data_IF_548127010249
#
_entry.id   IF_548127010249
#
_cell.length_a   1.000
_cell.length_b   1.000
_cell.length_c   1.000
_cell.angle_alpha   90.00
_cell.angle_beta   90.00
_cell.angle_gamma   90.00
#
_symmetry.space_group_name_H-M   'P 1'
#
loop_
_entity.id
_entity.type
_entity.pdbx_description
1 polymer ?
#
# COMPACT_ATOMS: atom_id res chain seq x y z
N UNK A 1 -2.41 -50.75 -35.39
CA UNK A 1 -2.96 -50.30 -34.66
C UNK A 1 -2.16 -49.46 -33.55
N UNK A 2 -2.07 -48.14 -33.83
CA UNK A 2 -1.47 -47.43 -32.45
C UNK A 2 -2.10 -46.77 -31.61
N UNK A 3 -2.10 -46.94 -30.37
CA UNK A 3 -3.03 -46.25 -29.10
C UNK A 3 -2.70 -44.57 -28.88
N UNK A 4 -3.92 -44.03 -29.06
CA UNK A 4 -3.84 -42.40 -28.50
C UNK A 4 -3.82 -42.11 -27.45
N UNK A 5 -2.51 -41.07 -27.25
CA UNK A 5 -2.95 -40.56 -26.52
C UNK A 5 -3.28 -39.77 -25.47
N UNK A 6 -3.94 -40.48 -23.88
CA UNK A 6 -4.55 -40.28 -23.37
C UNK A 6 -3.94 -38.61 -22.50
N UNK A 7 -4.54 -37.56 -23.00
CA UNK A 7 -4.65 -36.09 -22.75
C UNK A 7 -5.87 -35.60 -22.07
N UNK A 8 -6.26 -35.63 -21.00
CA UNK A 8 -7.42 -35.39 -20.50
C UNK A 8 -7.68 -35.89 -18.87
N UNK A 9 -6.31 -36.12 -18.28
CA UNK A 9 -6.54 -36.03 -16.74
C UNK A 9 -5.72 -34.67 -16.29
N UNK A 10 -4.74 -34.23 -17.00
CA UNK A 10 -4.25 -33.07 -16.55
C UNK A 10 -4.47 -31.62 -16.72
N UNK A 11 -6.03 -31.41 -17.65
CA UNK A 11 -6.64 -30.19 -18.12
C UNK A 11 -7.51 -29.82 -16.56
N UNK A 12 -8.61 -31.28 -16.31
CA UNK A 12 -9.05 -30.81 -15.61
C UNK A 12 -8.73 -30.22 -13.38
N UNK A 13 -7.53 -30.51 -13.27
CA UNK A 13 -7.20 -30.09 -11.77
C UNK A 13 -6.59 -28.76 -11.77
N UNK A 14 -6.21 -27.90 -13.29
CA UNK A 14 -6.29 -26.89 -13.12
C UNK A 14 -7.19 -25.32 -12.82
N UNK A 15 -8.29 -26.22 -13.21
CA UNK A 15 -9.64 -25.37 -13.98
C UNK A 15 -10.40 -25.05 -12.64
N UNK A 16 -9.87 -25.90 -11.52
CA UNK A 16 -10.89 -25.98 -10.03
C UNK A 16 -10.12 -25.00 -8.76
N UNK A 17 -8.61 -24.42 -9.43
CA UNK A 17 -8.71 -23.38 -9.12
C UNK A 17 -8.40 -22.19 -9.39
N UNK A 18 -10.14 -22.06 -10.02
CA UNK A 18 -10.12 -20.90 -10.43
C UNK A 18 -9.60 -19.31 -9.32
N UNK A 19 -9.32 -18.69 -9.65
CA UNK A 19 -9.65 -17.41 -8.75
C UNK A 19 -10.28 -16.65 -8.65
N UNK A 20 -11.71 -17.34 -9.12
CA UNK A 20 -13.40 -17.05 -8.65
C UNK A 20 -13.52 -17.38 -7.27
N UNK A 21 -12.81 -18.29 -6.70
CA UNK A 21 -13.32 -18.74 -5.08
C UNK A 21 -12.38 -17.77 -4.05
N UNK A 22 -12.27 -16.96 -4.45
CA UNK A 22 -12.06 -16.08 -3.92
C UNK A 22 -12.76 -14.90 -3.54
N UNK A 23 -13.78 -15.38 -2.61
CA UNK A 23 -15.37 -15.22 -2.41
C UNK A 23 -14.70 -13.55 -1.54
N UNK A 24 -15.19 -12.40 -2.28
CA UNK A 24 -15.15 -11.28 -1.95
C UNK A 24 -16.63 -10.62 -1.23
N UNK A 25 -17.35 -11.98 -1.55
CA UNK A 25 -18.38 -11.79 -0.52
C UNK A 25 -18.32 -12.47 1.12
N UNK A 26 -16.81 -12.76 1.46
CA UNK A 26 -16.97 -13.17 2.51
C UNK A 26 -16.00 -11.87 3.77
N UNK A 27 -15.42 -10.33 2.66
CA UNK A 27 -15.44 -9.52 3.22
C UNK A 27 -16.22 -8.00 3.45
N UNK A 28 -17.45 -8.68 3.77
CA UNK A 28 -18.96 -8.07 4.17
C UNK A 28 -18.74 -7.01 5.24
N UNK A 29 -18.97 -6.04 4.77
CA UNK A 29 -19.28 -5.14 5.55
C UNK A 29 -18.34 -3.24 5.55
N UNK A 30 -17.68 -3.52 6.18
CA UNK A 30 -16.77 -2.48 6.28
C UNK A 30 -15.70 -2.29 4.40
N UNK A 31 -15.82 -3.49 4.15
CA UNK A 31 -15.01 -3.19 2.91
C UNK A 31 -15.55 -2.81 1.55
N UNK A 32 -17.04 -3.69 1.96
CA UNK A 32 -17.89 -2.43 0.29
C UNK A 32 -18.05 -1.43 0.91
N UNK A 33 -18.25 -1.11 1.73
CA UNK A 33 -17.99 0.75 2.26
C UNK A 33 -17.21 1.18 1.36
N UNK A 34 -15.70 1.03 1.95
CA UNK A 34 -14.82 1.68 1.27
C UNK A 34 -14.32 1.39 0.12
N UNK A 35 -15.11 0.57 -0.23
CA UNK A 35 -14.61 0.08 -1.91
C UNK A 35 -16.20 0.97 -2.73
N UNK A 36 -16.92 1.69 -1.96
CA UNK A 36 -18.23 2.27 -3.11
C UNK A 36 -17.66 3.23 -2.91
N UNK A 37 -16.89 3.72 -1.73
CA UNK A 37 -16.28 5.00 -1.65
C UNK A 37 -15.30 5.17 -2.67
N UNK A 38 -13.86 4.34 -3.02
CA UNK A 38 -13.10 4.36 -3.87
C UNK A 38 -13.96 4.14 -5.12
N UNK A 39 -15.20 3.83 -5.60
CA UNK A 39 -15.63 4.15 -6.45
C UNK A 39 -16.07 5.04 -7.17
N UNK A 40 -17.08 5.48 -6.01
CA UNK A 40 -17.39 7.00 -6.11
C UNK A 40 -16.34 7.90 -6.54
N UNK A 41 -15.41 8.06 -5.88
CA UNK A 41 -14.09 9.22 -6.16
C UNK A 41 -14.00 9.19 -7.81
N UNK A 42 -13.04 7.31 -7.79
CA UNK A 42 -12.78 6.54 -9.28
C UNK A 42 -13.57 7.45 -10.55
N UNK A 43 -14.98 7.14 -9.68
CA UNK A 43 -16.15 7.88 -11.46
C UNK A 43 -15.63 9.23 -11.40
N UNK A 44 -16.72 9.55 -10.88
CA UNK A 44 -16.76 11.33 -10.42
C UNK A 44 -15.22 12.19 -10.73
N UNK A 45 -14.10 11.87 -9.84
CA UNK A 45 -13.07 12.57 -9.83
C UNK A 45 -11.67 12.21 -10.38
N UNK A 46 -11.41 11.13 -10.17
CA UNK A 46 -9.85 10.38 -10.79
C UNK A 46 -9.96 9.80 -12.10
N UNK A 47 -10.85 9.55 -12.83
CA UNK A 47 -10.91 9.09 -14.12
C UNK A 47 -11.44 10.76 -15.22
N UNK A 48 -11.93 11.51 -14.84
CA UNK A 48 -11.95 12.66 -15.37
C UNK A 48 -10.74 13.61 -15.67
N UNK A 49 -9.78 13.17 -14.84
CA UNK A 49 -8.43 13.41 -14.16
C UNK A 49 -7.33 13.08 -15.08
N UNK A 50 -7.45 11.73 -14.64
CA UNK A 50 -6.39 10.69 -14.76
C UNK A 50 -5.70 11.00 -16.61
N UNK A 51 -6.08 11.60 -17.60
CA UNK A 51 -5.78 11.87 -18.97
C UNK A 51 -4.64 13.03 -18.34
N UNK A 52 -5.48 14.24 -18.06
CA UNK A 52 -4.55 15.62 -17.50
C UNK A 52 -3.30 15.21 -17.01
N UNK A 53 -3.22 14.35 -15.91
CA UNK A 53 -2.45 14.10 -15.57
C UNK A 53 -1.05 13.15 -15.87
N UNK A 54 -1.45 12.12 -17.37
CA UNK A 54 -0.55 11.46 -17.79
C UNK A 54 -0.21 12.56 -19.17
N UNK A 55 -0.61 13.48 -19.25
CA UNK A 55 -0.20 14.10 -20.31
C UNK A 55 0.50 15.47 -20.60
N UNK A 56 0.55 15.76 -19.03
CA UNK A 56 1.34 17.02 -18.15
C UNK A 56 2.39 16.53 -17.71
N UNK A 57 2.11 14.89 -17.11
CA UNK A 57 3.88 14.91 -16.63
C UNK A 57 3.38 15.26 -14.77
N UNK A 58 1.83 15.56 -14.55
CA UNK A 58 1.94 16.35 -12.81
C UNK A 58 1.40 14.96 -12.00
N UNK A 59 1.71 15.49 -10.85
CA UNK A 59 1.45 14.66 -9.67
C UNK A 59 -0.11 14.85 -9.52
N UNK A 60 -1.45 13.76 -8.95
CA UNK A 60 -2.65 13.84 -8.74
C UNK A 60 -2.96 14.14 -7.54
N UNK A 61 -2.22 16.06 -7.10
CA UNK A 61 -2.59 16.25 -6.28
C UNK A 61 -4.35 16.51 -5.46
N UNK A 62 -5.19 16.85 -6.73
CA UNK A 62 -6.37 17.07 -6.47
C UNK A 62 -6.99 15.79 -5.63
N UNK A 63 -6.41 14.31 -6.36
CA UNK A 63 -7.32 13.33 -5.97
C UNK A 63 -6.62 12.89 -5.02
N UNK A 64 -5.47 13.14 -4.06
CA UNK A 64 -5.10 12.81 -2.46
C UNK A 64 -5.70 13.86 -1.77
N UNK A 65 -6.26 15.26 -2.05
CA UNK A 65 -7.04 15.92 -1.33
C UNK A 65 -8.34 15.51 -0.93
N UNK A 66 -8.92 15.03 -2.29
CA UNK A 66 -9.78 14.22 -2.37
C UNK A 66 -10.43 13.11 -1.40
N UNK A 67 -9.35 11.84 -1.48
CA UNK A 67 -8.53 11.09 -0.81
C UNK A 67 -8.88 11.63 1.09
N UNK A 68 -7.86 12.51 1.15
CA UNK A 68 -8.00 12.97 2.47
C UNK A 68 -9.02 13.48 3.01
N UNK A 69 -10.36 14.17 2.65
CA UNK A 69 -11.53 14.56 2.73
C UNK A 69 -12.45 13.76 3.70
N UNK A 70 -12.29 12.31 2.73
CA UNK A 70 -13.15 11.01 2.78
C UNK A 70 -12.41 9.88 4.10
N UNK A 71 -11.27 10.37 4.28
CA UNK A 71 -10.61 9.80 5.23
C UNK A 71 -9.27 8.43 4.73
N UNK A 72 -9.88 8.10 3.54
CA UNK A 72 -9.35 6.87 2.54
C UNK A 72 -7.44 6.89 3.04
N UNK A 73 -6.74 8.30 3.40
CA UNK A 73 -5.44 7.96 3.51
C UNK A 73 -5.27 6.86 4.98
N UNK A 74 -6.10 7.23 5.58
CA UNK A 74 -6.04 6.51 7.08
C UNK A 74 -6.58 4.77 6.77
N UNK A 75 -6.63 4.16 5.52
CA UNK A 75 -6.94 2.82 5.18
C UNK A 75 -6.62 2.14 5.72
N UNK A 76 -5.43 1.91 5.77
CA UNK A 76 -4.18 1.02 6.26
C UNK A 76 -3.89 1.00 7.64
N UNK A 77 -3.94 1.89 8.29
CA UNK A 77 -3.79 2.74 9.64
C UNK A 77 -4.74 1.44 10.17
N UNK A 78 -3.92 0.95 11.45
CA UNK A 78 -4.88 0.16 11.83
C UNK A 78 -5.58 0.89 12.78
N UNK A 79 -7.30 0.01 13.07
CA UNK A 79 -7.85 0.96 14.00
C UNK A 79 -7.73 1.37 15.34
N UNK A 80 -6.71 0.98 16.15
CA UNK A 80 -6.36 0.97 17.48
C UNK A 80 -5.82 2.02 17.23
N UNK A 81 -5.14 3.12 16.42
CA UNK A 81 -4.77 4.31 16.32
C UNK A 81 -5.74 5.09 15.32
N UNK A 82 -6.58 4.84 15.21
CA UNK A 82 -7.98 5.32 14.56
C UNK A 82 -8.10 5.92 13.25
N UNK A 83 -7.49 4.23 12.62
CA UNK A 83 -7.41 4.19 11.34
C UNK A 83 -8.35 3.49 10.91
N UNK A 84 -8.61 3.29 9.32
CA UNK A 84 -9.79 2.16 9.10
C UNK A 84 -9.56 0.61 9.13
N UNK A 85 -8.28 0.08 9.54
CA UNK A 85 -7.59 -0.82 9.82
C UNK A 85 -7.68 -1.99 8.65
N UNK A 86 -7.29 -1.81 7.52
CA UNK A 86 -7.56 -2.67 5.75
C UNK A 86 -6.22 -3.49 6.17
N UNK A 87 -6.38 -4.74 6.17
CA UNK A 87 -5.78 -5.56 6.08
C UNK A 87 -4.77 -6.06 4.45
N UNK A 88 -3.84 -6.46 4.29
CA UNK A 88 -3.14 -6.28 2.80
C UNK A 88 -3.91 -7.19 2.10
N UNK A 89 -5.21 -8.44 2.09
CA UNK A 89 -5.53 -8.64 1.16
C UNK A 89 -6.60 -7.91 0.70
N UNK A 90 -7.40 -7.11 1.73
CA UNK A 90 -8.23 -6.41 1.41
C UNK A 90 -7.88 -5.33 0.61
N UNK A 91 -6.64 -4.43 1.39
CA UNK A 91 -5.78 -3.23 0.21
C UNK A 91 -5.54 -3.54 -1.25
N UNK A 92 -4.85 -4.70 -0.68
CA UNK A 92 -4.52 -5.36 -2.58
C UNK A 92 -6.10 -4.94 -3.45
N UNK A 93 -7.02 -5.75 -2.97
CA UNK A 93 -8.41 -5.54 -3.70
C UNK A 93 -8.34 -4.08 -3.86
N UNK A 94 -8.30 -3.34 -3.31
CA UNK A 94 -9.10 -2.12 -3.53
C UNK A 94 -8.24 -1.47 -3.97
N UNK A 95 -6.94 -1.33 -3.95
CA UNK A 95 -5.64 -0.71 -4.77
C UNK A 95 -6.01 -1.34 -5.99
N UNK A 96 -6.35 -2.22 -6.24
CA UNK A 96 -6.66 -2.86 -7.70
C UNK A 96 -8.39 -1.89 -8.28
N UNK A 97 -9.06 -1.86 -7.74
CA UNK A 97 -10.26 -0.95 -7.87
C UNK A 97 -9.71 0.50 -7.72
N UNK A 98 -8.81 0.90 -7.28
CA UNK A 98 -8.42 2.25 -7.25
C UNK A 98 -7.80 2.81 -8.80
N UNK A 99 -7.27 1.59 -9.10
CA UNK A 99 -6.35 1.72 -10.10
C UNK A 99 -6.63 1.67 -11.48
N UNK A 100 -8.29 1.05 -11.51
CA UNK A 100 -9.09 0.60 -12.41
C UNK A 100 -9.27 2.57 -12.93
N UNK A 101 -9.90 3.14 -11.93
CA UNK A 101 -9.93 4.95 -12.66
C UNK A 101 -8.81 5.89 -12.38
N UNK A 102 -7.70 5.56 -11.91
CA UNK A 102 -6.38 6.23 -12.19
C UNK A 102 -5.22 5.21 -11.81
N UNK A 103 -4.46 5.15 -12.54
CA UNK A 103 -3.27 4.22 -12.12
C UNK A 103 -2.13 4.55 -11.58
N UNK A 104 -1.70 6.22 -11.95
CA UNK A 104 -0.60 6.87 -11.08
C UNK A 104 -1.20 6.95 -10.23
N UNK A 105 -2.45 7.44 -9.50
CA UNK A 105 -2.82 7.47 -8.23
C UNK A 105 -2.61 6.29 -6.90
N UNK A 106 -3.28 5.26 -7.66
CA UNK A 106 -3.09 3.92 -6.76
C UNK A 106 -1.67 3.56 -7.10
N UNK A 107 -0.96 3.36 -8.02
CA UNK A 107 0.64 3.66 -7.81
C UNK A 107 1.45 4.49 -6.78
N UNK A 108 1.06 5.63 -6.80
CA UNK A 108 1.27 6.33 -5.82
C UNK A 108 1.55 6.47 -4.34
N UNK A 109 -0.22 6.17 -4.30
CA UNK A 109 -0.80 5.76 -2.94
C UNK A 109 -0.45 4.14 -2.11
N UNK A 110 -0.08 3.48 -3.29
CA UNK A 110 0.67 2.18 -3.05
C UNK A 110 1.75 2.37 -1.64
N UNK A 111 3.02 3.37 -2.05
CA UNK A 111 3.74 3.77 -1.22
C UNK A 111 3.60 3.99 -0.07
N UNK A 112 2.38 4.95 0.17
CA UNK A 112 1.81 5.52 1.35
C UNK A 112 1.64 4.17 2.12
N UNK A 113 0.42 3.78 1.23
CA UNK A 113 -0.51 2.74 2.42
C UNK A 113 0.46 1.28 2.91
N UNK A 114 1.69 0.89 2.17
CA UNK A 114 2.81 -0.32 2.29
C UNK A 114 3.08 0.33 3.95
N UNK A 115 3.71 1.71 4.30
CA UNK A 115 4.35 2.17 5.95
C UNK A 115 2.81 1.86 6.73
N UNK A 116 1.87 2.58 6.66
CA UNK A 116 0.76 1.96 8.10
C UNK A 116 0.68 -0.38 7.89
N UNK A 117 0.86 -0.65 6.61
CA UNK A 117 0.67 -2.02 6.72
C UNK A 117 1.68 -2.22 7.13
N UNK A 118 2.76 -2.24 7.23
CA UNK A 118 4.65 -2.43 7.32
C UNK A 118 4.68 -2.57 9.19
N UNK A 119 5.01 -1.46 9.48
CA UNK A 119 4.80 -0.64 10.67
C UNK A 119 3.40 -1.23 11.43
N UNK A 120 2.33 -0.96 11.62
CA UNK A 120 1.36 -1.58 12.16
C UNK A 120 0.96 -2.67 12.57
N UNK A 121 1.47 -3.79 11.58
CA UNK A 121 1.10 -5.37 11.62
C UNK A 121 2.54 -6.26 11.77
N UNK A 122 3.57 -5.26 11.66
CA UNK A 122 4.91 -5.92 11.87
C UNK A 122 5.39 -6.53 13.56
N UNK A 123 4.56 -5.90 13.99
CA UNK A 123 4.73 -6.35 15.67
C UNK A 123 3.86 -7.69 16.08
N UNK A 124 2.74 -7.92 15.14
CA UNK A 124 1.94 -9.30 15.38
C UNK A 124 2.71 -10.52 15.32
N UNK A 125 3.52 -10.23 14.47
CA UNK A 125 4.36 -11.85 14.23
C UNK A 125 5.58 -12.08 14.89
N UNK A 126 6.55 -10.81 15.22
CA UNK A 126 7.25 -10.47 15.58
C UNK A 126 7.62 -10.88 17.31
N UNK A 127 8.75 -11.38 17.48
CA UNK A 127 8.79 -11.99 19.11
C UNK A 127 9.46 -10.74 19.28
N UNK A 128 8.69 -9.79 20.35
CA UNK A 128 9.47 -9.03 20.79
C UNK A 128 9.71 -8.69 22.41
N UNK A 129 10.90 -8.47 22.80
CA UNK A 129 10.25 -8.03 24.31
C UNK A 129 9.60 -6.52 24.59
N UNK A 130 9.34 -6.80 25.87
CA UNK A 130 7.91 -5.72 26.61
C UNK A 130 8.42 -4.09 26.04
N UNK A 131 9.39 -3.82 26.80
CA UNK A 131 9.95 -2.41 26.13
C UNK A 131 10.47 -1.76 24.90
N UNK A 132 10.49 -2.81 24.12
CA UNK A 132 10.45 -2.81 22.65
C UNK A 132 9.16 -2.61 21.93
N UNK A 133 8.73 -3.45 22.11
CA UNK A 133 6.91 -3.53 21.56
C UNK A 133 6.16 -2.19 22.29
N UNK A 134 6.51 -1.70 23.14
CA UNK A 134 5.90 -0.06 24.32
C UNK A 134 6.77 0.75 23.06
N UNK A 135 8.55 0.73 23.03
CA UNK A 135 8.44 1.95 21.96
C UNK A 135 8.26 1.54 20.86
N UNK A 136 7.79 0.88 20.08
CA UNK A 136 7.44 0.56 18.88
C UNK A 136 5.92 0.83 18.88
N UNK A 137 5.06 1.02 19.55
CA UNK A 137 3.32 1.22 19.63
C UNK A 137 3.44 3.02 19.74
N UNK A 138 4.38 3.44 21.04
CA UNK A 138 4.53 5.27 21.04
C UNK A 138 5.28 5.76 19.31
N UNK A 139 5.89 4.85 19.15
CA UNK A 139 6.48 5.43 16.96
C UNK A 139 5.65 5.46 16.49
N UNK A 140 4.48 4.21 16.09
CA UNK A 140 3.42 4.26 15.18
C UNK A 140 2.17 5.36 15.78
N UNK A 141 2.04 5.15 17.05
CA UNK A 141 1.00 6.53 17.58
C UNK A 141 1.39 7.59 17.10
N UNK A 142 2.44 8.05 17.02
CA UNK A 142 3.37 9.41 16.75
C UNK A 142 3.06 9.87 15.17
N UNK A 143 3.40 8.48 14.73
CA UNK A 143 3.38 8.66 13.32
C UNK A 143 1.99 8.51 12.50
N UNK A 144 1.23 7.66 12.80
CA UNK A 144 -0.69 7.55 12.52
C UNK A 144 -1.05 8.40 13.09
N UNK A 145 -1.19 9.20 14.37
CA UNK A 145 -1.66 10.01 14.11
C UNK A 145 -1.71 11.05 13.33
N UNK A 146 -0.34 11.67 12.46
CA UNK A 146 -0.50 12.50 11.67
C UNK A 146 -1.01 12.51 10.78
N UNK A 147 -1.11 11.14 9.89
CA UNK A 147 -2.19 10.62 8.83
C UNK A 147 -3.70 10.64 9.18
N UNK A 148 -3.73 10.67 10.38
CA UNK A 148 -5.56 10.25 10.79
C UNK A 148 -5.88 11.81 10.80
N UNK A 149 -5.17 12.78 11.50
CA UNK A 149 -5.44 13.79 12.36
C UNK A 149 -5.45 15.28 11.08
N UNK A 150 -4.37 15.17 10.47
CA UNK A 150 -3.28 16.35 10.04
C UNK A 150 -3.05 15.71 7.95
N UNK A 151 -3.82 14.26 7.84
CA UNK A 151 -3.86 13.73 6.19
C UNK A 151 -2.67 13.58 5.93
N UNK A 152 -1.46 13.41 7.02
CA UNK A 152 -0.17 13.30 6.25
C UNK A 152 0.28 11.98 5.61
N UNK A 153 0.98 12.27 4.66
CA UNK A 153 1.25 11.60 3.56
C UNK A 153 2.58 10.84 3.74
N UNK A 154 2.88 9.30 3.53
CA UNK A 154 4.32 8.83 3.85
C UNK A 154 5.03 8.57 2.34
N UNK A 155 5.85 9.19 1.88
CA UNK A 155 6.51 8.46 1.31
C UNK A 155 7.65 7.11 1.49
N UNK A 156 7.80 6.32 0.28
CA UNK A 156 9.12 5.25 0.88
C UNK A 156 10.28 5.35 -0.34
N UNK A 157 10.88 6.45 -0.22
CA UNK A 157 12.48 6.54 -0.59
C UNK A 157 13.74 4.84 -0.40
N UNK A 158 12.70 3.66 -0.76
CA UNK A 158 13.68 2.58 -0.54
C UNK A 158 15.00 2.21 -1.58
N UNK A 159 14.66 2.38 -2.69
CA UNK A 159 15.80 2.09 -3.62
C UNK A 159 17.07 3.06 -3.90
N UNK A 160 17.98 2.27 -4.27
CA UNK A 160 19.38 2.67 -4.29
C UNK A 160 19.83 3.24 -5.65
N UNK A 161 19.13 2.27 -6.42
CA UNK A 161 19.91 1.91 -8.14
C UNK A 161 21.10 0.64 -7.79
N UNK A 162 21.38 0.04 -8.61
CA UNK A 162 22.47 -1.11 -8.69
C UNK A 162 22.21 -2.50 -7.64
N UNK A 163 22.94 -2.88 -7.79
CA UNK A 163 23.05 -3.88 -6.84
C UNK A 163 22.67 -4.20 -5.64
N UNK A 164 22.38 -3.47 -4.37
CA UNK A 164 21.59 -2.85 -3.52
C UNK A 164 20.33 -3.27 -4.00
N UNK A 165 19.49 -2.86 -4.76
CA UNK A 165 18.25 -2.82 -5.32
C UNK A 165 18.16 -4.21 -5.63
N UNK A 166 18.88 -5.23 -6.09
CA UNK A 166 18.85 -6.56 -5.91
C UNK A 166 19.20 -7.71 -4.68
N UNK A 167 18.99 -6.83 -3.66
CA UNK A 167 20.15 -7.68 -2.50
C UNK A 167 21.33 -8.21 -2.78
N UNK A 168 22.01 -7.88 -3.13
CA UNK A 168 23.34 -8.58 -3.72
C UNK A 168 24.04 -7.42 -2.50
N UNK A 169 24.29 -6.55 -2.27
CA UNK A 169 24.86 -5.60 -1.59
C UNK A 169 23.94 -4.89 -0.31
N UNK A 170 24.62 -4.64 1.01
CA UNK A 170 23.84 -3.39 1.79
C UNK A 170 23.73 -2.22 0.62
N UNK A 171 22.70 -1.60 1.64
CA UNK A 171 22.43 -0.06 0.69
C UNK A 171 23.85 1.12 1.60
N UNK A 172 23.42 2.08 0.39
CA UNK A 172 24.86 3.05 0.89
C UNK A 172 24.52 3.92 1.59
N UNK A 173 22.95 4.35 1.64
CA UNK A 173 22.55 5.53 2.64
C UNK A 173 22.78 5.38 4.08
N UNK A 174 23.23 6.04 4.71
CA UNK A 174 23.47 5.91 6.11
C UNK A 174 23.01 7.09 7.02
N UNK A 175 22.48 6.77 8.14
CA UNK A 175 22.11 7.24 9.30
C UNK A 175 23.09 7.49 10.12
N UNK A 176 23.33 8.67 10.99
CA UNK A 176 24.27 9.16 12.14
C UNK A 176 23.41 10.05 12.87
N UNK A 177 23.14 9.25 14.37
CA UNK A 177 22.67 10.09 15.21
C UNK A 177 23.78 11.40 15.69
N UNK A 178 23.40 12.15 15.78
CA UNK A 178 23.88 13.78 16.26
C UNK A 178 23.25 14.42 17.43
N UNK A 179 23.13 15.45 18.02
CA UNK A 179 22.27 16.38 18.95
C UNK A 179 21.58 16.55 18.31
N UNK A 180 20.04 16.67 19.00
CA UNK A 180 18.85 17.09 17.92
C UNK A 180 18.79 16.11 17.15
N UNK A 181 19.12 15.04 16.55
CA UNK A 181 18.40 14.11 15.42
C UNK A 181 19.21 13.18 14.58
N UNK A 182 19.04 13.18 13.26
CA UNK A 182 20.19 12.35 12.36
C UNK A 182 20.28 13.14 11.51
N UNK A 183 21.94 12.84 10.86
CA UNK A 183 22.26 13.10 9.65
C UNK A 183 22.33 12.25 8.86
N UNK A 184 21.46 11.76 8.04
CA UNK A 184 21.25 11.03 6.47
C UNK A 184 22.14 11.40 5.49
N UNK A 185 22.84 10.22 5.05
CA UNK A 185 23.74 10.74 3.58
C UNK A 185 23.57 9.14 2.77
N UNK A 186 23.17 9.58 1.41
CA UNK A 186 22.76 8.75 0.45
C UNK A 186 22.14 9.08 -0.50
N UNK A 187 21.91 8.62 -1.63
CA UNK A 187 21.17 8.71 -2.53
C UNK A 187 19.84 7.48 -2.76
N UNK A 188 18.40 7.95 -3.22
CA UNK A 188 17.75 7.10 -3.62
C UNK A 188 17.01 7.01 -4.98
N UNK A 189 16.53 6.39 -5.95
CA UNK A 189 16.29 6.36 -6.76
C UNK A 189 14.24 6.17 -6.53
N UNK A 190 13.11 6.42 -7.68
CA UNK A 190 12.00 5.80 -7.40
C UNK A 190 11.18 6.03 -5.72
N UNK A 191 11.63 7.49 -5.46
CA UNK A 191 11.24 7.95 -3.96
C UNK A 191 9.76 8.58 -4.58
N UNK A 192 8.63 8.13 -4.70
CA UNK A 192 7.28 8.28 -5.01
C UNK A 192 6.44 8.89 -4.07
N UNK A 193 6.32 9.99 -4.06
CA UNK A 193 5.29 10.99 -2.91
C UNK A 193 6.91 11.94 -2.50
N UNK A 194 7.91 11.67 -2.41
CA UNK A 194 9.12 12.74 -1.88
C UNK A 194 9.37 13.75 -2.60
#
# INVERSE_FOLDING_TARGET
MSPKPKSNAMQNSLSDQNPKSFKWQQLAGKYDEIKQVICSLGQEKFAPRAHRYDKEASFPFENYDDMREVGILAMTVPESFGGLGVKYPEYALLAAEMGRWCGSTALTYNMHACTPLWAGHITDDLEMSATVRKQHRKNCELHFSRIVNEGAIFAQPFSEGSAAAAGKVPFGTTAKKIDGGWLLNGKKIFASLS
#
